data_IF_575211509681
#
_entry.id   IF_575211509681
#
_cell.length_a   1.000
_cell.length_b   1.000
_cell.length_c   1.000
_cell.angle_alpha   90.00
_cell.angle_beta   90.00
_cell.angle_gamma   90.00
#
_symmetry.space_group_name_H-M   'P 1'
#
loop_
_entity.id
_entity.type
_entity.pdbx_description
1 polymer ?
#
# COMPACT_ATOMS: atom_id res chain seq x y z
N UNK A 1 8.18 23.68 -23.99
CA UNK A 1 7.05 23.97 -23.31
C UNK A 1 5.80 25.16 -23.88
N UNK A 2 6.11 25.77 -24.91
CA UNK A 2 4.67 26.04 -25.27
C UNK A 2 4.71 25.44 -26.59
N UNK A 3 5.39 24.40 -27.85
CA UNK A 3 5.11 23.86 -28.78
C UNK A 3 3.92 22.85 -28.03
N UNK A 4 4.58 21.91 -26.73
CA UNK A 4 3.97 20.82 -26.38
C UNK A 4 2.42 20.99 -25.90
N UNK A 5 2.36 22.82 -25.27
CA UNK A 5 0.95 23.18 -24.67
C UNK A 5 0.27 23.26 -26.02
N UNK A 6 0.88 23.87 -27.11
CA UNK A 6 -0.45 23.50 -28.06
C UNK A 6 -0.79 22.18 -28.88
N UNK A 7 0.37 21.69 -28.75
CA UNK A 7 -0.03 19.85 -29.18
C UNK A 7 -0.79 19.18 -28.15
N UNK A 8 -1.33 19.69 -27.03
CA UNK A 8 -2.34 19.16 -25.66
C UNK A 8 -3.70 19.72 -26.21
N UNK A 9 -3.86 21.03 -26.59
CA UNK A 9 -5.11 21.81 -27.06
C UNK A 9 -5.44 21.18 -28.54
N UNK A 10 -4.44 20.94 -29.41
CA UNK A 10 -5.19 20.09 -30.32
C UNK A 10 -5.64 18.86 -30.62
N UNK A 11 -4.96 18.34 -30.09
CA UNK A 11 -5.86 16.78 -29.11
C UNK A 11 -7.05 17.12 -28.48
N UNK A 12 -7.14 18.19 -27.93
CA UNK A 12 -8.24 18.74 -27.01
C UNK A 12 -8.57 17.99 -25.51
N UNK A 13 -7.30 17.77 -25.11
CA UNK A 13 -7.04 17.42 -23.62
C UNK A 13 -7.67 18.06 -22.48
N UNK A 14 -8.99 17.83 -22.09
CA UNK A 14 -9.63 18.30 -21.38
C UNK A 14 -8.91 17.98 -19.62
N UNK A 15 -8.12 17.87 -19.61
CA UNK A 15 -7.27 18.09 -17.95
C UNK A 15 -6.69 19.19 -17.46
N UNK A 16 -7.33 19.45 -16.39
CA UNK A 16 -6.43 20.25 -15.56
C UNK A 16 -4.83 19.75 -15.10
N UNK A 17 -4.44 18.59 -14.88
CA UNK A 17 -2.99 17.87 -15.03
C UNK A 17 -1.54 18.65 -15.29
N UNK A 18 -1.02 18.22 -15.13
CA UNK A 18 0.46 19.27 -15.35
C UNK A 18 1.84 18.13 -15.50
N UNK A 19 2.61 18.18 -16.58
CA UNK A 19 3.55 16.87 -16.54
C UNK A 19 4.65 17.15 -15.59
N UNK A 20 4.40 16.81 -14.66
CA UNK A 20 6.12 16.81 -13.47
C UNK A 20 6.67 16.29 -13.93
N UNK A 21 8.31 16.33 -13.65
CA UNK A 21 9.73 15.52 -13.25
C UNK A 21 9.57 14.49 -12.34
N UNK A 22 9.98 13.38 -12.66
CA UNK A 22 10.60 12.39 -12.00
C UNK A 22 11.77 12.76 -11.08
N UNK A 23 11.59 12.34 -9.96
CA UNK A 23 12.65 11.86 -9.16
C UNK A 23 13.16 10.55 -8.28
N UNK A 24 14.44 10.69 -9.40
CA UNK A 24 14.96 9.14 -8.88
C UNK A 24 14.94 8.45 -7.75
N UNK A 25 14.84 8.95 -6.39
CA UNK A 25 14.90 8.57 -5.43
C UNK A 25 13.66 8.73 -4.21
N UNK A 26 12.23 8.97 -5.36
CA UNK A 26 11.23 8.67 -5.12
C UNK A 26 9.77 8.47 -5.68
N UNK A 27 10.26 7.03 -5.42
CA UNK A 27 8.91 6.23 -6.53
C UNK A 27 7.97 6.88 -6.14
N UNK A 28 6.71 7.87 -5.41
CA UNK A 28 6.11 8.77 -5.20
C UNK A 28 6.20 10.01 -6.60
N UNK A 29 7.00 10.13 -6.82
CA UNK A 29 7.33 11.42 -8.03
C UNK A 29 7.10 10.45 -9.40
N UNK A 30 7.53 9.34 -9.46
CA UNK A 30 7.58 8.04 -10.43
C UNK A 30 6.32 7.96 -10.99
N UNK A 31 5.32 7.43 -9.71
CA UNK A 31 4.13 7.28 -9.89
C UNK A 31 3.11 8.17 -10.52
N UNK A 32 3.19 9.53 -10.41
CA UNK A 32 2.94 10.92 -10.68
C UNK A 32 3.38 11.52 -12.05
N UNK A 33 4.30 11.52 -11.91
CA UNK A 33 4.84 11.82 -13.48
C UNK A 33 4.11 10.28 -14.60
N UNK A 34 4.34 9.33 -14.47
CA UNK A 34 3.86 8.66 -15.52
C UNK A 34 2.16 8.47 -15.18
N UNK A 35 1.46 8.96 -14.25
CA UNK A 35 -0.16 8.77 -14.26
C UNK A 35 0.02 10.10 -15.09
N UNK A 36 0.65 11.17 -15.22
CA UNK A 36 0.36 12.49 -15.32
C UNK A 36 0.70 12.29 -17.08
N UNK A 37 1.55 11.33 -17.36
CA UNK A 37 2.69 11.10 -18.76
C UNK A 37 1.24 10.59 -19.92
N UNK A 38 0.57 9.60 -19.01
CA UNK A 38 -0.33 8.46 -19.95
C UNK A 38 -1.78 9.84 -20.40
N UNK A 39 -2.24 10.30 -19.17
CA UNK A 39 -3.10 12.04 -19.70
C UNK A 39 -2.90 12.54 -21.12
N UNK A 40 -1.42 12.60 -21.14
CA UNK A 40 -0.72 13.45 -22.63
C UNK A 40 -0.07 12.67 -23.64
N UNK A 41 -0.35 11.48 -23.42
CA UNK A 41 0.23 10.42 -24.40
C UNK A 41 -0.10 10.93 -25.89
N UNK A 42 -0.92 11.41 -26.36
CA UNK A 42 -1.48 12.17 -27.63
C UNK A 42 -0.81 12.72 -27.98
N UNK A 43 -0.37 14.03 -26.94
CA UNK A 43 0.07 15.38 -27.56
C UNK A 43 1.95 15.17 -27.29
N UNK A 44 2.42 13.74 -26.58
CA UNK A 44 3.63 13.80 -26.98
C UNK A 44 3.32 13.11 -28.35
N UNK A 45 2.98 12.05 -29.09
CA UNK A 45 3.02 11.71 -30.23
C UNK A 45 3.15 12.71 -31.19
N UNK A 46 2.01 13.55 -30.71
CA UNK A 46 1.79 14.86 -31.88
C UNK A 46 3.11 15.31 -31.83
N UNK A 47 3.82 15.76 -30.41
CA UNK A 47 4.79 16.35 -30.36
C UNK A 47 6.01 16.23 -31.42
N UNK A 48 5.92 14.65 -31.11
CA UNK A 48 7.46 13.50 -31.75
C UNK A 48 7.03 14.58 -33.79
N UNK A 49 5.71 14.46 -33.93
CA UNK A 49 5.60 14.87 -35.20
C UNK A 49 5.83 15.80 -35.86
N UNK A 50 5.33 16.91 -35.10
CA UNK A 50 5.63 18.43 -35.39
C UNK A 50 6.77 19.02 -34.56
N UNK A 51 7.32 18.58 -33.93
CA UNK A 51 8.81 19.13 -33.58
C UNK A 51 10.18 18.01 -33.82
N UNK A 52 10.97 18.10 -35.08
CA UNK A 52 12.16 17.81 -35.00
C UNK A 52 12.61 17.77 -34.15
N UNK A 53 13.24 18.52 -33.67
CA UNK A 53 14.11 19.18 -32.30
C UNK A 53 13.97 18.06 -31.11
N UNK A 54 12.77 17.90 -30.82
CA UNK A 54 12.57 17.11 -29.92
C UNK A 54 12.88 15.44 -30.15
N UNK A 55 12.21 14.94 -31.00
CA UNK A 55 12.56 13.92 -31.63
C UNK A 55 14.42 13.74 -31.84
N UNK A 56 14.79 14.48 -32.39
CA UNK A 56 16.80 14.54 -32.48
C UNK A 56 17.12 14.68 -31.31
N UNK A 57 16.88 15.15 -29.71
CA UNK A 57 17.37 15.58 -28.83
C UNK A 57 16.91 13.91 -28.13
N UNK A 58 15.63 13.42 -28.15
CA UNK A 58 15.76 12.05 -27.52
C UNK A 58 16.11 10.89 -28.24
N UNK A 59 16.56 11.07 -29.57
CA UNK A 59 17.03 10.30 -30.22
C UNK A 59 18.59 9.80 -29.31
N UNK A 60 19.22 11.25 -28.94
CA UNK A 60 20.41 11.09 -28.17
C UNK A 60 20.71 10.03 -26.76
N UNK A 61 19.44 9.93 -26.86
CA UNK A 61 19.08 9.18 -25.26
C UNK A 61 18.78 7.40 -25.65
N UNK A 62 16.91 7.28 -26.24
CA UNK A 62 16.36 6.26 -26.36
C UNK A 62 15.30 6.24 -27.17
N UNK A 63 15.47 7.70 -27.89
CA UNK A 63 14.42 7.99 -28.72
C UNK A 63 13.07 8.57 -27.67
N UNK A 64 12.07 8.07 -28.83
CA UNK A 64 10.75 9.11 -28.61
C UNK A 64 9.80 7.26 -27.55
N UNK A 65 9.27 7.32 -26.58
CA UNK A 65 8.60 6.51 -26.38
C UNK A 65 7.46 5.73 -27.54
N UNK A 66 7.61 4.42 -27.55
CA UNK A 66 6.85 4.01 -28.78
C UNK A 66 5.34 2.93 -27.89
N UNK A 67 4.79 2.30 -28.83
CA UNK A 67 3.31 1.80 -28.28
C UNK A 67 4.11 0.66 -27.04
N UNK A 68 4.88 0.16 -27.38
CA UNK A 68 5.19 -0.78 -26.24
C UNK A 68 5.55 0.01 -24.64
N UNK A 69 6.44 0.96 -24.89
CA UNK A 69 6.60 1.70 -23.71
C UNK A 69 5.39 2.37 -23.32
N UNK A 70 4.50 2.90 -23.47
CA UNK A 70 3.43 2.87 -23.42
C UNK A 70 2.40 2.32 -22.83
N UNK A 71 2.27 0.71 -23.30
CA UNK A 71 1.68 -0.39 -23.34
C UNK A 71 2.47 -0.60 -21.35
N UNK A 72 3.34 -0.83 -21.34
CA UNK A 72 4.34 -1.36 -20.23
C UNK A 72 4.06 -0.43 -19.42
N UNK A 73 3.89 1.27 -18.98
CA UNK A 73 3.39 2.19 -18.41
C UNK A 73 1.71 2.03 -18.06
N UNK A 74 0.77 1.82 -19.04
CA UNK A 74 -0.27 1.90 -18.91
C UNK A 74 -0.13 0.17 -17.76
N UNK A 75 0.48 -0.48 -17.78
CA UNK A 75 0.84 -1.63 -16.60
C UNK A 75 1.08 -1.65 -15.46
N UNK A 76 2.26 -0.47 -15.32
CA UNK A 76 3.02 -0.35 -14.48
C UNK A 76 1.79 0.65 -13.32
N UNK A 77 1.38 1.37 -14.37
CA UNK A 77 1.07 3.01 -13.06
C UNK A 77 -0.10 2.36 -12.14
N UNK A 78 -1.23 1.18 -12.39
CA UNK A 78 -1.67 0.33 -11.37
C UNK A 78 -0.81 -0.43 -10.22
N UNK A 79 0.48 -0.91 -10.15
CA UNK A 79 1.22 -1.00 -9.40
C UNK A 79 1.94 -0.15 -8.98
N UNK A 80 1.89 1.30 -9.36
CA UNK A 80 2.89 1.74 -8.62
C UNK A 80 1.25 2.84 -7.76
N UNK A 81 0.61 3.04 -7.98
CA UNK A 81 -0.67 3.44 -7.74
C UNK A 81 -0.75 3.26 -5.98
N UNK A 82 -0.81 1.66 -5.90
CA UNK A 82 -1.06 1.02 -4.49
C UNK A 82 0.32 1.39 -3.46
N UNK A 83 1.21 1.60 -3.79
CA UNK A 83 2.32 1.99 -2.81
C UNK A 83 1.85 3.79 -2.55
N UNK A 84 1.17 4.56 -3.51
CA UNK A 84 1.24 5.75 -3.71
C UNK A 84 0.12 5.85 -2.95
N UNK A 85 -0.77 5.61 -2.46
CA UNK A 85 -1.89 5.57 -1.36
C UNK A 85 -1.65 5.32 -0.67
N UNK A 86 -1.15 4.02 -0.33
CA UNK A 86 -0.62 3.88 1.49
C UNK A 86 0.65 4.71 1.63
N UNK A 87 1.66 5.74 0.73
CA UNK A 87 1.98 6.59 1.88
C UNK A 87 1.54 7.66 1.53
N UNK A 88 0.51 8.33 1.18
CA UNK A 88 -0.20 9.46 1.01
C UNK A 88 -1.17 9.28 2.45
N UNK A 89 -1.75 8.10 2.55
CA UNK A 89 -2.41 7.31 4.23
C UNK A 89 -1.54 7.44 5.50
N UNK A 90 -0.82 7.45 5.09
CA UNK A 90 0.47 7.09 6.55
C UNK A 90 1.16 8.33 6.85
N UNK A 91 1.28 9.44 5.41
CA UNK A 91 1.89 10.58 5.43
C UNK A 91 0.77 11.44 6.35
N UNK A 92 -0.13 11.26 6.36
CA UNK A 92 -1.07 12.53 7.01
C UNK A 92 -0.51 12.85 8.63
N UNK A 93 -0.83 14.49 8.46
CA UNK A 93 -0.73 14.86 10.16
C UNK A 93 -1.73 15.21 10.75
N UNK A 94 -3.25 15.28 9.94
CA UNK A 94 -3.91 15.76 10.98
C UNK A 94 -5.10 14.58 10.98
N UNK A 95 -4.57 13.54 11.31
CA UNK A 95 -5.60 12.27 11.81
C UNK A 95 -4.24 11.61 12.23
N UNK A 96 -4.62 10.47 13.50
CA UNK A 96 -3.90 9.31 13.88
C UNK A 96 -3.35 8.23 12.71
N UNK A 97 -2.24 8.22 12.62
CA UNK A 97 -2.08 6.79 11.59
C UNK A 97 -1.70 5.93 12.00
N UNK A 98 -0.99 5.48 13.90
CA UNK A 98 -0.66 4.39 13.91
C UNK A 98 -1.57 3.57 13.74
N UNK A 99 -2.85 3.49 13.74
CA UNK A 99 -4.12 2.42 13.58
C UNK A 99 -4.12 1.95 12.11
N UNK A 100 -3.48 2.54 11.10
CA UNK A 100 -3.72 2.38 10.02
C UNK A 100 -2.78 1.45 9.15
N UNK A 101 -1.33 1.87 10.59
CA UNK A 101 -0.22 1.78 10.12
C UNK A 101 0.16 0.20 9.92
N UNK A 102 -0.50 -0.71 10.55
CA UNK A 102 -0.81 -2.62 10.62
C UNK A 102 -0.92 -2.86 8.97
N UNK A 103 -2.47 -1.91 8.59
CA UNK A 103 -3.01 -2.73 7.42
C UNK A 103 -2.52 -2.09 6.47
N UNK A 104 -1.36 -0.55 6.60
CA UNK A 104 -0.65 -0.24 5.56
C UNK A 104 0.45 -1.18 5.08
N UNK A 105 1.11 -1.40 6.24
CA UNK A 105 2.49 -2.76 5.75
C UNK A 105 2.46 -3.76 5.27
N UNK A 106 1.25 -4.62 6.19
CA UNK A 106 1.00 -5.56 5.27
C UNK A 106 -0.03 -6.20 4.27
N UNK A 107 -1.03 -4.73 4.24
CA UNK A 107 -1.13 -4.54 2.49
C UNK A 107 -0.53 -4.48 1.38
N UNK A 108 0.49 -3.91 1.76
CA UNK A 108 1.19 -3.84 0.92
C UNK A 108 2.03 -5.35 0.86
N UNK A 109 2.38 -5.66 1.69
CA UNK A 109 3.05 -7.18 2.01
C UNK A 109 2.44 -8.49 1.09
N UNK A 110 1.09 -8.49 0.80
CA UNK A 110 0.12 -9.02 0.33
C UNK A 110 0.39 -8.83 -1.16
N UNK A 111 0.09 -7.27 -1.47
CA UNK A 111 0.27 -6.98 -2.65
C UNK A 111 1.28 -7.86 -3.36
N UNK A 112 2.54 -7.25 -3.08
CA UNK A 112 3.70 -7.53 -3.28
C UNK A 112 3.57 -9.13 -3.55
N UNK A 113 3.35 -9.90 -2.86
CA UNK A 113 3.14 -11.41 -2.85
C UNK A 113 2.33 -11.70 -3.88
N UNK A 114 0.98 -11.31 -4.19
CA UNK A 114 0.68 -11.21 -5.35
C UNK A 114 1.04 -11.33 -6.76
N UNK A 115 1.68 -10.12 -6.51
CA UNK A 115 2.75 -9.60 -7.85
C UNK A 115 3.98 -10.37 -8.54
N UNK A 116 4.33 -11.09 -7.18
CA UNK A 116 5.50 -12.21 -7.41
C UNK A 116 5.20 -13.59 -8.43
N UNK A 117 3.51 -13.56 -8.00
CA UNK A 117 2.87 -14.78 -9.44
C UNK A 117 2.33 -13.95 -10.66
N UNK A 118 2.82 -12.32 -10.81
CA UNK A 118 2.23 -11.71 -12.13
C UNK A 118 2.39 -12.58 -13.33
N UNK A 119 1.48 -11.91 -14.27
CA UNK A 119 2.16 -12.55 -15.31
C UNK A 119 3.20 -12.21 -16.38
N UNK A 120 3.06 -10.55 -15.56
CA UNK A 120 4.31 -9.62 -16.66
C UNK A 120 5.38 -9.89 -16.03
N UNK A 121 6.63 -10.60 -16.95
CA UNK A 121 7.87 -10.34 -15.86
C UNK A 121 8.55 -9.64 -15.63
N UNK A 122 8.58 -8.24 -15.66
CA UNK A 122 8.94 -6.81 -15.00
C UNK A 122 8.44 -6.69 -13.87
N UNK A 123 6.73 -6.96 -13.46
CA UNK A 123 6.20 -6.88 -12.32
C UNK A 123 6.78 -7.73 -11.47
N UNK A 124 6.98 -9.11 -11.87
CA UNK A 124 7.48 -10.11 -10.87
C UNK A 124 8.70 -9.67 -10.55
N UNK A 125 9.58 -9.32 -11.41
CA UNK A 125 10.85 -8.80 -10.47
C UNK A 125 11.57 -7.35 -10.02
N UNK A 126 10.15 -6.71 -10.20
CA UNK A 126 10.19 -5.46 -9.20
C UNK A 126 9.11 -6.17 -7.67
N UNK A 127 8.45 -6.62 -8.09
CA UNK A 127 7.70 -7.37 -6.66
C UNK A 127 8.38 -8.07 -6.13
N UNK A 128 9.33 -9.07 -6.64
CA UNK A 128 10.18 -9.78 -5.36
C UNK A 128 11.34 -8.90 -5.00
N UNK A 129 11.89 -8.12 -5.70
CA UNK A 129 13.09 -7.36 -5.26
C UNK A 129 12.23 -6.27 -3.99
N UNK A 130 10.93 -5.61 -3.99
CA UNK A 130 10.53 -4.63 -3.14
C UNK A 130 10.21 -5.74 -2.02
N UNK A 131 9.30 -7.14 -2.31
CA UNK A 131 9.42 -7.82 -1.13
C UNK A 131 10.34 -8.29 -0.22
N UNK A 132 11.49 -8.39 -0.94
CA UNK A 132 13.22 -8.62 -0.60
C UNK A 132 13.32 -7.46 0.52
N UNK A 133 12.87 -5.91 0.32
CA UNK A 133 13.28 -4.86 1.03
C UNK A 133 12.19 -4.71 2.03
N UNK A 134 10.96 -5.62 1.68
CA UNK A 134 9.88 -4.93 2.86
C UNK A 134 10.32 -6.08 3.80
N UNK A 135 10.60 -7.46 3.43
CA UNK A 135 10.73 -8.45 4.41
C UNK A 135 11.92 -8.21 5.16
N UNK A 136 13.03 -7.16 4.67
CA UNK A 136 14.06 -6.79 5.21
C UNK A 136 13.93 -5.75 6.57
N UNK A 137 12.58 -4.64 6.41
CA UNK A 137 12.76 -3.72 7.25
C UNK A 137 11.21 -3.99 8.07
N UNK A 138 10.69 -4.51 7.46
CA UNK A 138 9.46 -5.11 8.74
C UNK A 138 9.30 -6.77 9.17
N UNK A 139 10.40 -7.38 8.70
CA UNK A 139 10.23 -8.85 9.36
C UNK A 139 9.79 -10.00 8.29
N UNK A 140 10.50 -11.32 9.02
CA UNK A 140 10.11 -12.54 8.24
C UNK A 140 8.80 -13.29 9.06
N UNK A 141 8.63 -14.11 8.90
CA UNK A 141 7.57 -14.72 9.71
C UNK A 141 8.53 -14.68 11.26
N UNK A 142 9.52 -15.15 11.05
CA UNK A 142 10.56 -15.50 12.84
C UNK A 142 11.07 -14.09 13.73
N UNK A 143 11.13 -12.92 13.25
CA UNK A 143 11.28 -11.84 13.93
C UNK A 143 10.09 -10.56 13.67
N UNK A 144 8.93 -10.58 13.28
CA UNK A 144 8.02 -9.92 13.34
C UNK A 144 7.90 -8.84 14.94
N UNK A 145 7.63 -7.66 14.37
CA UNK A 145 7.62 -7.04 15.69
C UNK A 145 6.17 -7.09 16.05
N UNK A 146 5.81 -7.53 17.58
CA UNK A 146 4.30 -7.32 17.69
C UNK A 146 4.17 -5.77 18.63
N UNK A 147 4.74 -5.11 18.67
CA UNK A 147 3.85 -3.98 18.27
C UNK A 147 3.37 -3.05 17.36
N UNK A 148 3.07 -4.04 16.15
CA UNK A 148 3.10 -3.79 15.30
C UNK A 148 1.42 -3.77 15.56
N UNK A 149 0.90 -4.99 16.11
CA UNK A 149 -0.33 -5.70 16.05
C UNK A 149 -1.00 -5.06 17.53
N UNK A 150 -0.40 -4.69 18.13
CA UNK A 150 -1.16 -3.87 19.58
C UNK A 150 -2.35 -2.49 18.81
N UNK A 151 -2.16 -1.76 18.43
CA UNK A 151 -2.88 -0.99 17.70
C UNK A 151 -4.81 -1.38 16.99
N UNK A 152 -4.18 -2.63 16.54
CA UNK A 152 -4.88 -3.01 15.31
C UNK A 152 -5.89 -3.96 16.81
N UNK A 153 -5.17 -5.05 17.54
CA UNK A 153 -5.94 -5.41 18.65
C UNK A 153 -6.80 -4.71 19.69
N UNK A 154 -6.38 -3.74 19.65
CA UNK A 154 -6.95 -2.24 20.76
C UNK A 154 -8.17 -2.04 19.82
N UNK A 155 -7.79 -1.77 18.48
CA UNK A 155 -9.29 -0.92 17.93
C UNK A 155 -10.40 -2.15 18.03
N UNK A 156 -11.21 -2.06 18.46
CA UNK A 156 -12.30 -2.43 18.62
C UNK A 156 -13.23 -2.80 17.49
N UNK A 157 -13.05 -2.29 16.45
CA UNK A 157 -13.18 -2.70 14.60
C UNK A 157 -12.59 -4.20 14.56
N UNK A 158 -11.83 -4.29 15.07
CA UNK A 158 -10.91 -5.32 14.27
C UNK A 158 -10.99 -6.28 15.63
N UNK A 159 -10.86 -7.39 15.14
CA UNK A 159 -10.45 -9.34 16.13
C UNK A 159 -8.95 -9.64 15.87
N UNK A 160 -8.54 -10.52 16.44
CA UNK A 160 -7.11 -10.97 16.71
C UNK A 160 -7.22 -12.17 15.27
N UNK A 161 -8.82 -12.41 15.41
CA UNK A 161 -8.45 -13.04 13.78
C UNK A 161 -8.52 -12.83 12.59
N UNK A 162 -8.51 -11.50 12.79
CA UNK A 162 -8.22 -10.61 11.55
C UNK A 162 -6.71 -10.28 11.12
N UNK A 163 -5.51 -10.46 12.75
CA UNK A 163 -4.53 -9.78 12.76
C UNK A 163 -4.02 -11.33 11.78
N UNK A 164 -4.80 -12.78 12.48
CA UNK A 164 -4.13 -13.95 11.96
C UNK A 164 -4.41 -14.27 10.68
N UNK A 165 -5.25 -13.64 10.08
CA UNK A 165 -5.61 -13.75 8.46
C UNK A 165 -4.70 -13.31 7.98
N UNK A 166 -4.42 -11.85 8.06
CA UNK A 166 -3.54 -10.88 7.87
C UNK A 166 -2.22 -11.56 7.72
N UNK A 167 -1.88 -12.52 8.39
CA UNK A 167 -0.11 -13.10 8.43
C UNK A 167 -0.43 -14.24 7.80
N UNK A 168 -1.38 -15.07 7.90
CA UNK A 168 -1.38 -16.01 7.13
C UNK A 168 -1.54 -16.04 5.61
N UNK A 169 -2.52 -14.66 5.20
CA UNK A 169 -1.94 -14.52 3.80
C UNK A 169 -0.25 -13.40 3.37
N UNK A 170 0.18 -13.35 4.16
CA UNK A 170 1.56 -12.91 3.73
C UNK A 170 2.58 -13.58 3.98
N UNK A 171 2.35 -15.12 5.14
CA UNK A 171 3.53 -15.63 5.20
C UNK A 171 3.05 -16.91 5.22
N UNK A 172 1.86 -17.10 5.23
CA UNK A 172 1.15 -18.92 5.36
C UNK A 172 1.92 -19.64 4.08
N UNK A 173 2.00 -19.21 2.95
CA UNK A 173 2.32 -20.59 1.72
C UNK A 173 3.84 -21.01 1.93
N UNK A 174 5.11 -19.97 2.77
CA UNK A 174 5.87 -20.46 3.00
C UNK A 174 6.46 -21.41 4.33
N UNK A 175 5.70 -21.14 4.93
CA UNK A 175 5.92 -22.11 6.63
C UNK A 175 4.97 -23.26 6.75
N UNK A 176 4.28 -23.49 5.65
CA UNK A 176 3.39 -24.79 5.90
C UNK A 176 2.36 -24.46 6.71
N UNK A 177 2.01 -23.46 7.67
CA UNK A 177 1.11 -23.98 8.18
C UNK A 177 0.50 -21.82 8.54
N UNK A 178 -0.72 -22.08 9.86
CA UNK A 178 -1.42 -21.13 10.33
C UNK A 178 -0.28 -20.49 11.32
N UNK A 179 -0.10 -18.84 11.52
CA UNK A 179 -0.28 -18.60 12.61
C UNK A 179 -1.36 -18.76 13.41
N UNK A 180 -0.97 -19.52 14.82
CA UNK A 180 -1.87 -20.00 15.33
C UNK A 180 -2.21 -18.73 16.04
N UNK A 181 -3.79 -18.75 16.14
CA UNK A 181 -4.41 -17.37 17.28
C UNK A 181 -3.74 -17.29 18.87
N UNK A 182 -3.08 -18.42 19.18
CA UNK A 182 -2.46 -18.23 20.26
C UNK A 182 -1.19 -17.82 20.33
N UNK A 183 -0.09 -18.25 19.47
CA UNK A 183 0.83 -17.74 19.51
C UNK A 183 1.22 -16.71 19.31
N UNK A 184 -0.02 -15.76 18.63
CA UNK A 184 -0.25 -14.47 18.44
C UNK A 184 -0.91 -13.27 19.83
N UNK A 185 -1.71 -14.08 20.42
CA UNK A 185 -2.13 -13.81 20.96
C UNK A 185 -1.25 -13.77 22.76
N UNK A 186 -0.33 -14.64 22.95
CA UNK A 186 0.26 -14.69 24.01
C UNK A 186 1.72 -13.72 23.63
N UNK A 187 1.86 -13.99 22.07
CA UNK A 187 3.01 -12.97 21.85
C UNK A 187 2.36 -10.73 21.97
N UNK A 188 1.21 -10.80 21.67
CA UNK A 188 0.74 -9.38 21.76
C UNK A 188 0.13 -9.10 23.66
N UNK A 189 0.19 -10.13 24.22
CA UNK A 189 -0.58 -9.84 25.77
C UNK A 189 0.67 -9.53 26.62
N UNK A 190 1.98 -10.33 25.96
CA UNK A 190 2.95 -10.46 26.93
C UNK A 190 3.66 -8.87 26.61
N UNK A 191 3.53 -8.23 25.55
CA UNK A 191 4.39 -6.78 25.20
C UNK A 191 3.13 -5.79 25.55
N UNK A 192 1.31 -6.26 25.82
CA UNK A 192 0.58 -5.61 26.67
C UNK A 192 1.00 -5.21 28.30
N UNK A 193 1.44 -6.52 28.46
CA UNK A 193 1.85 -6.83 30.32
C UNK A 193 3.23 -6.07 30.69
N UNK A 194 3.69 -6.27 29.80
CA UNK A 194 5.37 -5.47 29.69
C UNK A 194 5.27 -4.07 29.98
N UNK A 195 3.91 -3.15 29.12
CA UNK A 195 3.81 -1.60 28.85
C UNK A 195 2.72 -1.40 29.95
N UNK A 196 2.20 -2.41 30.58
CA UNK A 196 1.27 -2.21 31.77
C UNK A 196 2.35 -1.74 32.80
N UNK A 197 3.16 -3.06 32.90
CA UNK A 197 3.93 -2.88 33.45
C UNK A 197 5.01 -1.85 34.38
N UNK A 198 5.28 -1.16 32.76
CA UNK A 198 6.44 -0.07 32.75
C UNK A 198 5.36 0.82 32.77
N UNK A 199 4.07 0.79 32.49
CA UNK A 199 3.44 2.25 32.63
C UNK A 199 2.97 2.38 34.25
N UNK A 200 2.55 1.38 34.98
CA UNK A 200 2.55 0.90 36.10
C UNK A 200 3.36 1.95 37.32
N UNK A 201 4.68 1.15 36.58
CA UNK A 201 5.75 1.52 37.75
C UNK A 201 6.19 3.17 37.33
N UNK A 202 6.26 3.74 35.83
CA UNK A 202 6.27 5.20 36.44
C UNK A 202 5.26 5.87 37.08
N UNK A 203 3.94 5.23 36.83
CA UNK A 203 3.14 6.63 37.72
C UNK A 203 2.70 5.89 39.37
N UNK A 204 3.74 4.58 39.43
CA UNK A 204 4.01 4.71 40.99
C UNK A 204 5.21 5.64 42.17
N UNK A 205 5.81 5.83 41.10
CA UNK A 205 6.47 7.08 41.45
C UNK A 205 5.83 9.17 41.10
N UNK A 206 4.66 9.12 40.58
CA UNK A 206 4.17 10.35 40.73
C UNK A 206 2.78 9.97 41.09
N UNK A 207 2.38 10.62 42.53
CA UNK A 207 1.38 11.03 43.46
C UNK A 207 1.04 12.37 42.89
N UNK A 208 0.57 12.27 41.64
CA UNK A 208 -0.05 13.85 41.47
C UNK A 208 -1.11 14.13 40.18
N UNK A 209 -2.22 14.20 40.47
CA UNK A 209 -3.03 15.15 39.36
C UNK A 209 -3.40 14.70 37.98
N UNK A 210 -4.30 14.13 37.34
CA UNK A 210 -4.76 13.92 35.83
C UNK A 210 -5.75 14.43 35.65
N UNK A 211 -5.55 15.29 34.76
CA UNK A 211 -6.43 16.59 33.64
C UNK A 211 -6.81 15.70 32.33
N UNK A 212 -7.83 15.69 32.47
CA UNK A 212 -8.65 14.78 31.20
C UNK A 212 -8.94 16.10 30.16
N UNK A 213 -7.80 15.96 28.96
CA UNK A 213 -8.78 16.49 27.69
C UNK A 213 -9.16 15.53 26.77
N UNK A 214 -10.15 15.39 26.64
CA UNK A 214 -11.20 14.16 25.29
C UNK A 214 -11.26 15.37 24.41
N UNK A 215 -10.36 15.05 22.95
CA UNK A 215 -10.37 15.50 21.70
C UNK A 215 -11.38 14.23 20.71
N UNK A 216 -12.29 15.12 20.76
CA UNK A 216 -13.23 14.57 19.32
C UNK A 216 -13.01 14.84 17.91
N UNK A 217 -12.50 13.59 17.66
CA UNK A 217 -12.05 13.72 16.43
C UNK A 217 -13.26 12.86 15.10
N UNK A 218 -13.89 14.35 13.75
CA UNK A 218 -14.78 13.06 13.36
C UNK A 218 -14.35 12.36 12.20
N UNK A 219 -14.89 11.42 11.48
CA UNK A 219 -14.05 11.19 10.29
C UNK A 219 -15.01 11.82 9.30
N UNK A 220 -13.75 11.88 8.27
CA UNK A 220 -14.01 12.79 6.96
C UNK A 220 -13.66 11.38 5.84
N UNK A 221 -15.38 11.40 5.16
CA UNK A 221 -15.09 10.12 4.33
C UNK A 221 -14.78 11.23 2.78
N UNK A 222 -13.69 10.27 2.04
CA UNK A 222 -14.25 10.40 0.74
C UNK A 222 -12.82 10.18 0.25
N UNK A 223 -12.33 9.40 -0.66
CA UNK A 223 -12.03 8.69 -1.89
C UNK A 223 -12.28 6.89 -2.51
N UNK A 224 -12.94 6.94 -3.49
CA UNK A 224 -13.24 5.88 -3.90
C UNK A 224 -12.23 5.21 -4.90
N UNK A 225 -10.50 5.30 -3.88
CA UNK A 225 -9.46 4.41 -4.07
C UNK A 225 -9.54 2.89 -3.54
N UNK A 226 -9.99 1.97 -4.12
CA UNK A 226 -9.42 0.81 -3.44
C UNK A 226 -8.28 0.55 -2.25
N UNK A 227 -8.41 0.89 -1.06
CA UNK A 227 -7.37 1.45 -0.18
C UNK A 227 -6.67 -0.29 0.28
N UNK A 228 -5.27 -0.52 0.65
CA UNK A 228 -4.54 -1.91 0.87
C UNK A 228 -5.43 -2.11 2.29
N UNK A 229 -6.30 -1.45 2.99
CA UNK A 229 -7.06 -2.11 4.01
C UNK A 229 -8.11 -2.66 3.69
N UNK A 230 -9.20 -1.47 2.23
CA UNK A 230 -10.05 -2.03 1.35
C UNK A 230 -10.23 -3.78 1.44
N UNK A 231 -8.94 -3.58 0.38
CA UNK A 231 -8.78 -5.20 0.05
C UNK A 231 -8.28 -6.25 0.85
N UNK A 232 -7.51 -5.97 2.19
CA UNK A 232 -7.67 -6.57 2.45
C UNK A 232 -9.10 -7.32 3.99
N UNK A 233 -9.88 -5.99 4.06
CA UNK A 233 -11.42 -6.39 4.61
C UNK A 233 -12.23 -7.35 3.31
N UNK A 234 -11.99 -6.68 2.22
CA UNK A 234 -12.77 -7.35 1.28
C UNK A 234 -12.10 -9.29 1.26
N UNK A 235 -10.89 -9.34 0.96
CA UNK A 235 -9.88 -10.47 1.14
C UNK A 235 -10.62 -11.60 2.63
N UNK A 236 -10.72 -10.53 3.66
CA UNK A 236 -11.13 -11.13 4.74
C UNK A 236 -12.65 -12.07 5.26
N UNK A 237 -13.27 -10.91 4.41
CA UNK A 237 -15.20 -11.09 4.49
C UNK A 237 -15.13 -12.85 3.54
N UNK A 238 -14.65 -12.38 2.37
CA UNK A 238 -14.40 -13.64 1.23
C UNK A 238 -14.25 -15.23 2.33
N UNK A 239 -13.08 -14.88 2.85
CA UNK A 239 -12.46 -16.17 3.61
C UNK A 239 -13.82 -16.47 4.65
N UNK A 240 -13.73 -15.65 5.55
CA UNK A 240 -15.15 -16.32 6.46
C UNK A 240 -16.60 -16.57 5.79
N UNK A 241 -16.91 -16.06 4.52
CA UNK A 241 -18.07 -16.71 3.28
C UNK A 241 -17.62 -18.37 3.03
N UNK A 242 -16.59 -18.41 2.96
CA UNK A 242 -15.91 -19.45 2.58
C UNK A 242 -16.21 -20.90 3.37
N UNK A 243 -14.95 -20.53 4.84
CA UNK A 243 -15.45 -20.80 5.80
C UNK A 243 -16.83 -21.35 6.71
N UNK A 244 -17.39 -20.31 6.68
CA UNK A 244 -19.33 -21.00 6.80
C UNK A 244 -19.89 -21.72 5.74
N UNK A 245 -19.35 -21.28 4.68
CA UNK A 245 -19.91 -22.72 3.81
C UNK A 245 -19.19 -23.78 3.82
N UNK A 246 -18.44 -24.22 3.96
CA UNK A 246 -17.73 -25.41 4.50
C UNK A 246 -18.05 -25.52 5.75
N UNK A 247 -18.42 -25.28 6.55
CA UNK A 247 -18.77 -25.94 7.94
C UNK A 247 -20.25 -26.33 7.58
N UNK A 248 -20.99 -25.57 7.14
CA UNK A 248 -22.40 -26.12 6.86
C UNK A 248 -22.51 -27.52 6.33
N UNK A 249 -21.48 -27.66 4.96
CA UNK A 249 -21.43 -28.86 4.71
C UNK A 249 -20.92 -30.29 5.50
N UNK A 250 -19.83 -29.62 5.85
CA UNK A 250 -19.44 -30.61 6.91
C UNK A 250 -20.13 -30.82 7.79
N UNK A 251 -21.43 -30.13 8.27
CA UNK A 251 -22.33 -30.61 9.60
C UNK A 251 -24.28 -31.39 8.90
N UNK A 252 -23.76 -30.96 7.47
CA UNK A 252 -24.99 -32.11 6.55
C UNK A 252 -24.56 -33.26 5.86
N UNK A 253 -23.05 -34.37 6.15
CA UNK A 253 -22.64 -35.37 5.95
C UNK A 253 -22.79 -35.97 6.90
#
# INVERSE_FOLDING_TARGET
MQRFKTCAHEEKLETKKLVCLDVETRWNSTFLMLESALVFKRAFERLEEEDPKYKVELEKLKGTPNELDWHYVESLVPFLKIFYDATMKISGSLYVTSNDLFHVIYGIACMLTKETSSKIESHKIMARRMKAKHDKYWGTFDDINPLLFIDVVLDPRYKLEYACFVLDEVYGIEHGGIWTKNELFESVNGVLEDMFKDYSEMRGVTSGSSSRSAGSIAPNENDESESVEDYLKKKFKRKRMEDRVRRNYTFRA
#
